data_IF_488057670429
#
_entry.id   IF_488057670429
#
_cell.length_a   1.000
_cell.length_b   1.000
_cell.length_c   1.000
_cell.angle_alpha   90.00
_cell.angle_beta   90.00
_cell.angle_gamma   90.00
#
_symmetry.space_group_name_H-M   'P 1'
#
loop_
_entity.id
_entity.type
_entity.pdbx_description
1 polymer ?
#
# COMPACT_ATOMS: atom_id res chain seq x y z
N UNK A 1 -93.76 -2.31 -3.50
CA UNK A 1 -94.07 -3.58 -4.36
C UNK A 1 -92.65 -4.50 -4.65
N UNK A 2 -92.24 -5.62 -4.42
CA UNK A 2 -91.08 -6.44 -4.00
C UNK A 2 -90.59 -6.32 -2.91
N UNK A 3 -90.05 -7.08 -1.91
CA UNK A 3 -89.30 -7.30 -0.45
C UNK A 3 -88.58 -8.17 -0.99
N UNK A 4 -87.21 -7.69 -0.72
CA UNK A 4 -85.96 -8.73 -0.38
C UNK A 4 -85.91 -8.45 0.33
N UNK A 5 -85.73 -9.66 1.47
CA UNK A 5 -85.16 -10.23 2.63
C UNK A 5 -83.61 -10.80 2.83
N UNK A 6 -83.30 -9.36 3.66
CA UNK A 6 -81.68 -10.00 3.87
C UNK A 6 -81.50 -11.21 4.74
N UNK A 7 -80.66 -12.44 4.23
CA UNK A 7 -80.32 -13.51 4.91
C UNK A 7 -79.12 -13.07 5.72
N UNK A 8 -78.85 -13.26 6.95
CA UNK A 8 -77.42 -12.70 8.23
C UNK A 8 -76.58 -14.34 8.21
N UNK A 9 -75.90 -14.13 7.76
CA UNK A 9 -74.86 -15.50 7.83
C UNK A 9 -73.93 -14.68 8.58
N UNK A 10 -73.95 -15.20 9.91
CA UNK A 10 -72.50 -15.23 10.83
C UNK A 10 -71.80 -16.29 10.52
N UNK A 11 -70.72 -15.92 10.57
CA UNK A 11 -69.49 -16.75 10.14
C UNK A 11 -68.65 -16.61 11.81
N UNK A 12 -68.53 -17.58 12.04
CA UNK A 12 -67.30 -17.90 13.18
C UNK A 12 -66.21 -17.74 13.20
N UNK A 13 -65.55 -16.68 13.02
CA UNK A 13 -64.15 -16.83 12.89
C UNK A 13 -63.13 -17.45 14.48
N UNK A 14 -62.47 -18.59 13.62
CA UNK A 14 -61.96 -19.51 14.71
C UNK A 14 -60.33 -18.20 14.70
N UNK A 15 -60.31 -18.53 16.01
CA UNK A 15 -58.76 -17.53 16.50
C UNK A 15 -57.32 -18.48 15.45
N UNK A 16 -56.80 -18.12 14.51
CA UNK A 16 -56.13 -18.39 14.16
C UNK A 16 -54.61 -18.28 14.81
N UNK A 17 -54.18 -19.00 15.35
CA UNK A 17 -52.54 -19.19 16.24
C UNK A 17 -51.75 -18.25 15.18
N UNK A 18 -51.34 -16.79 15.02
CA UNK A 18 -50.00 -16.59 14.41
C UNK A 18 -49.04 -17.21 15.28
N UNK A 19 -48.31 -18.58 14.70
CA UNK A 19 -47.04 -18.61 14.96
C UNK A 19 -46.34 -17.17 14.32
N UNK A 20 -45.84 -16.39 15.28
CA UNK A 20 -44.98 -15.68 15.18
C UNK A 20 -43.99 -15.65 14.31
N UNK A 21 -43.81 -16.62 13.11
CA UNK A 21 -42.70 -16.34 12.18
C UNK A 21 -42.07 -14.90 11.88
N UNK A 22 -41.07 -14.11 12.20
CA UNK A 22 -40.50 -12.98 12.07
C UNK A 22 -40.55 -13.02 10.23
N UNK A 23 -41.12 -11.61 10.13
CA UNK A 23 -40.89 -11.50 8.43
C UNK A 23 -39.60 -11.20 8.38
N UNK A 24 -39.12 -11.32 7.03
CA UNK A 24 -37.92 -11.64 6.69
C UNK A 24 -36.96 -9.84 6.69
N UNK A 25 -38.09 -8.83 6.89
CA UNK A 25 -37.82 -7.45 7.39
C UNK A 25 -36.98 -7.31 8.61
N UNK A 26 -37.18 -7.73 9.59
CA UNK A 26 -36.74 -8.05 10.83
C UNK A 26 -35.72 -8.81 10.54
N UNK A 27 -35.23 -9.17 9.63
CA UNK A 27 -33.97 -9.83 10.14
C UNK A 27 -32.46 -9.05 9.30
N UNK A 28 -32.61 -8.22 8.46
CA UNK A 28 -32.11 -7.07 7.89
C UNK A 28 -32.09 -5.91 8.51
N UNK A 29 -33.50 -5.65 9.36
CA UNK A 29 -32.91 -4.05 9.97
C UNK A 29 -32.37 -3.93 11.17
N UNK A 30 -31.95 -4.96 11.96
CA UNK A 30 -31.43 -4.91 13.32
C UNK A 30 -30.45 -6.26 13.52
N UNK A 31 -29.24 -5.63 13.96
CA UNK A 31 -28.55 -6.77 14.47
C UNK A 31 -28.72 -7.55 15.31
N UNK A 32 -27.99 -9.04 15.32
CA UNK A 32 -28.65 -10.53 15.97
C UNK A 32 -28.64 -9.48 17.74
N UNK A 33 -27.63 -9.21 18.41
CA UNK A 33 -27.42 -8.71 19.82
C UNK A 33 -28.55 -7.34 20.15
N UNK A 34 -29.13 -6.72 18.90
CA UNK A 34 -29.48 -5.34 19.21
C UNK A 34 -30.42 -5.19 20.79
N UNK A 35 -29.66 -4.12 21.38
CA UNK A 35 -30.08 -4.20 23.00
C UNK A 35 -29.27 -4.97 23.94
N UNK A 36 -28.10 -5.84 23.69
CA UNK A 36 -27.50 -6.62 24.29
C UNK A 36 -25.83 -5.65 24.32
N UNK A 37 -25.07 -6.48 24.28
CA UNK A 37 -23.41 -6.42 23.89
C UNK A 37 -23.47 -5.94 22.38
N UNK A 38 -21.88 -5.84 22.08
CA UNK A 38 -22.16 -5.51 20.64
C UNK A 38 -21.69 -7.15 19.99
N UNK A 39 -22.27 -6.99 18.86
CA UNK A 39 -21.69 -8.36 17.84
C UNK A 39 -20.57 -8.63 17.28
N UNK A 40 -19.83 -9.88 17.83
CA UNK A 40 -18.52 -10.12 17.86
C UNK A 40 -18.38 -10.57 15.86
N UNK A 41 -17.22 -9.93 15.30
CA UNK A 41 -16.88 -10.25 14.15
C UNK A 41 -15.80 -11.04 13.97
N UNK A 42 -15.79 -12.04 13.38
CA UNK A 42 -14.55 -12.68 12.91
C UNK A 42 -13.87 -12.64 11.58
N UNK A 43 -12.63 -11.90 10.91
CA UNK A 43 -12.43 -11.37 9.61
C UNK A 43 -11.09 -12.60 9.40
N UNK A 44 -11.35 -12.97 8.59
CA UNK A 44 -10.13 -14.12 7.63
C UNK A 44 -9.78 -13.48 6.96
N UNK A 45 -8.90 -12.59 6.39
CA UNK A 45 -7.63 -12.79 5.08
C UNK A 45 -6.91 -13.48 4.45
N UNK A 46 -7.45 -14.52 3.03
CA UNK A 46 -6.12 -15.23 2.52
C UNK A 46 -5.93 -14.32 1.52
N UNK A 47 -4.11 -14.11 2.00
CA UNK A 47 -3.31 -12.52 0.81
C UNK A 47 -2.73 -13.79 -0.17
N UNK A 48 -3.33 -13.95 -1.70
CA UNK A 48 -3.20 -14.77 -2.37
C UNK A 48 -1.97 -14.08 -3.18
N UNK A 49 -2.27 -12.65 -3.38
CA UNK A 49 -0.88 -11.95 -4.09
C UNK A 49 -0.58 -10.46 -3.90
N UNK A 50 0.56 -10.29 -4.36
CA UNK A 50 0.76 -8.78 -4.15
C UNK A 50 1.49 -8.36 -5.82
N UNK A 51 0.36 -8.36 -6.69
CA UNK A 51 1.36 -8.30 -8.03
C UNK A 51 2.08 -7.18 -8.70
N UNK A 52 1.74 -5.73 -7.84
CA UNK A 52 2.54 -4.48 -8.34
C UNK A 52 2.48 -3.57 -6.90
N UNK A 53 3.63 -3.00 -6.62
CA UNK A 53 3.56 -1.92 -5.66
C UNK A 53 3.87 -0.87 -6.37
N UNK A 54 3.18 -0.09 -6.73
CA UNK A 54 3.47 1.36 -7.54
C UNK A 54 3.15 2.54 -6.99
N UNK A 55 4.84 3.06 -7.11
CA UNK A 55 5.32 3.75 -5.91
C UNK A 55 5.21 5.19 -6.56
N UNK A 56 4.48 5.36 -8.19
CA UNK A 56 3.87 6.76 -8.23
C UNK A 56 2.66 7.12 -8.63
N UNK A 57 1.87 5.79 -8.86
CA UNK A 57 0.20 5.83 -8.41
C UNK A 57 0.27 5.75 -6.35
N UNK A 58 1.09 5.19 -5.94
CA UNK A 58 0.88 5.34 -4.56
C UNK A 58 -0.40 4.02 -3.95
N UNK A 59 0.00 3.07 -4.59
CA UNK A 59 -0.83 2.23 -4.97
C UNK A 59 -0.16 0.46 -4.71
N UNK A 60 -0.61 -0.75 -4.33
CA UNK A 60 -0.47 -2.00 -4.63
C UNK A 60 -1.62 -2.85 -4.94
N UNK A 61 -1.41 -3.73 -5.57
CA UNK A 61 -2.05 -4.56 -6.09
C UNK A 61 -2.40 -5.82 -5.57
N UNK A 62 -3.40 -5.94 -5.19
CA UNK A 62 -3.86 -7.71 -4.74
C UNK A 62 -4.66 -8.23 -5.11
N UNK A 63 -4.69 -9.73 -4.28
CA UNK A 63 -5.56 -10.62 -4.85
C UNK A 63 -5.51 -11.44 -3.53
N UNK A 64 -6.66 -11.12 -2.83
CA UNK A 64 -7.34 -11.53 -1.42
C UNK A 64 -8.77 -12.17 -1.58
N UNK A 65 -8.35 -13.26 -0.68
CA UNK A 65 -9.53 -14.42 -0.06
C UNK A 65 -10.31 -13.67 0.96
N UNK A 66 -11.35 -13.56 1.35
CA UNK A 66 -11.98 -12.52 2.27
C UNK A 66 -13.11 -13.30 2.85
N UNK A 67 -12.58 -13.89 4.16
CA UNK A 67 -14.13 -14.93 5.23
C UNK A 67 -14.43 -13.90 6.33
N UNK A 68 -15.61 -13.42 6.23
CA UNK A 68 -16.22 -13.09 7.59
C UNK A 68 -17.26 -13.98 8.26
N UNK A 69 -17.01 -13.61 9.66
CA UNK A 69 -17.68 -14.58 10.52
C UNK A 69 -18.91 -13.87 11.28
N UNK A 70 -20.06 -14.58 11.72
CA UNK A 70 -20.45 -13.78 12.99
C UNK A 70 -21.71 -14.97 13.23
N UNK A 71 -22.26 -14.80 14.55
CA UNK A 71 -23.34 -15.40 15.14
C UNK A 71 -24.62 -14.63 14.64
N UNK A 72 -25.85 -15.37 14.19
CA UNK A 72 -27.02 -14.81 14.26
C UNK A 72 -28.06 -16.09 14.51
N UNK A 73 -28.09 -15.99 16.30
CA UNK A 73 -29.03 -17.04 17.14
C UNK A 73 -30.75 -17.05 15.77
N UNK A 74 -31.39 -16.15 14.94
CA UNK A 74 -32.63 -16.02 14.18
C UNK A 74 -32.17 -16.88 13.56
N UNK A 75 -31.20 -16.93 12.88
CA UNK A 75 -31.19 -17.89 11.77
C UNK A 75 -30.89 -19.53 12.34
N UNK A 76 -30.92 -19.58 13.31
CA UNK A 76 -30.75 -21.40 13.86
C UNK A 76 -31.89 -22.08 13.45
N UNK A 77 -31.88 -23.33 13.49
CA UNK A 77 -32.50 -24.23 13.37
C UNK A 77 -32.79 -25.35 14.28
N UNK A 78 -34.09 -25.70 14.98
CA UNK A 78 -34.22 -26.83 16.20
C UNK A 78 -34.77 -28.14 15.12
N UNK A 79 -34.01 -28.69 15.61
CA UNK A 79 -34.12 -30.55 14.44
C UNK A 79 -33.28 -31.10 13.99
N UNK A 80 -33.68 -32.32 14.00
CA UNK A 80 -32.44 -33.31 13.85
C UNK A 80 -32.70 -33.45 12.27
N UNK A 81 -33.17 -32.56 11.22
CA UNK A 81 -32.98 -32.80 10.21
C UNK A 81 -32.09 -31.82 8.91
N UNK A 82 -31.24 -33.32 9.00
CA UNK A 82 -29.78 -33.34 8.32
C UNK A 82 -28.80 -32.44 7.57
N UNK A 83 -27.87 -32.10 7.85
CA UNK A 83 -27.00 -31.33 8.19
C UNK A 83 -26.30 -30.71 7.03
N UNK A 84 -27.26 -30.40 6.24
CA UNK A 84 -27.20 -28.93 4.82
C UNK A 84 -27.12 -27.45 5.39
N UNK A 85 -26.16 -26.86 5.05
CA UNK A 85 -25.90 -25.44 5.16
C UNK A 85 -26.85 -24.65 4.20
N UNK A 86 -26.91 -23.73 4.48
CA UNK A 86 -28.26 -22.91 4.07
C UNK A 86 -27.25 -21.88 3.28
N UNK A 87 -27.65 -21.38 1.99
CA UNK A 87 -27.13 -20.37 1.43
C UNK A 87 -28.40 -19.17 1.43
N UNK A 88 -28.21 -17.87 1.75
CA UNK A 88 -28.91 -16.48 1.69
C UNK A 88 -28.02 -15.93 0.92
N UNK A 89 -29.08 -14.80 -0.37
CA UNK A 89 -28.57 -14.10 -0.32
C UNK A 89 -28.19 -12.62 0.50
N UNK A 90 -26.69 -11.86 0.11
CA UNK A 90 -26.32 -11.13 1.97
C UNK A 90 -27.51 -9.73 1.97
N UNK A 91 -28.34 -9.70 1.01
CA UNK A 91 -29.16 -8.38 1.34
C UNK A 91 -30.66 -9.00 2.05
N UNK A 92 -30.99 -10.15 2.36
CA UNK A 92 -31.88 -10.94 2.58
C UNK A 92 -31.56 -11.24 3.95
N UNK A 93 -30.56 -10.72 5.09
CA UNK A 93 -30.27 -11.03 6.25
C UNK A 93 -29.17 -9.87 6.72
N UNK A 94 -29.15 -10.04 7.71
CA UNK A 94 -28.00 -8.97 8.70
C UNK A 94 -26.74 -9.08 8.15
N UNK A 95 -26.45 -8.41 8.03
CA UNK A 95 -24.60 -8.13 7.95
C UNK A 95 -23.73 -7.29 8.53
N UNK A 96 -22.52 -7.01 9.23
CA UNK A 96 -21.75 -6.02 9.36
C UNK A 96 -21.25 -5.08 8.61
N UNK A 97 -22.04 -4.91 7.26
CA UNK A 97 -21.74 -3.26 6.98
C UNK A 97 -20.17 -3.33 6.25
N UNK A 98 -19.50 -4.52 6.37
CA UNK A 98 -17.81 -3.92 5.87
C UNK A 98 -17.80 -3.24 4.68
N UNK A 99 -16.78 -2.49 4.49
CA UNK A 99 -15.77 -2.19 2.92
C UNK A 99 -14.69 -1.76 3.26
N UNK A 100 -14.06 -2.05 1.99
CA UNK A 100 -12.61 -1.33 2.52
C UNK A 100 -11.85 -0.22 1.82
N UNK A 101 -11.89 0.74 3.03
CA UNK A 101 -11.96 2.12 2.55
C UNK A 101 -10.97 2.58 2.01
N UNK A 102 -9.80 2.43 1.55
CA UNK A 102 -8.39 2.38 1.14
C UNK A 102 -8.50 1.73 -0.28
N UNK A 103 -9.89 0.62 -0.85
CA UNK A 103 -10.00 0.10 -2.22
C UNK A 103 -9.56 1.81 -3.32
N UNK A 104 -9.24 1.17 -4.52
CA UNK A 104 -8.94 2.16 -5.65
C UNK A 104 -9.60 1.77 -6.67
N UNK A 105 -10.51 0.64 -6.82
CA UNK A 105 -10.86 -0.09 -7.74
C UNK A 105 -10.40 -1.70 -7.69
N UNK A 106 -11.33 -2.43 -6.67
CA UNK A 106 -11.05 -3.88 -6.27
C UNK A 106 -12.45 -4.06 -7.18
N UNK A 107 -12.08 -5.52 -7.98
CA UNK A 107 -13.11 -6.10 -8.57
C UNK A 107 -13.88 -7.26 -7.40
N UNK A 108 -14.97 -7.58 -7.48
CA UNK A 108 -15.49 -8.75 -6.57
C UNK A 108 -16.14 -9.52 -7.30
N UNK A 109 -15.10 -10.95 -7.00
CA UNK A 109 -14.83 -11.99 -8.25
C UNK A 109 -16.21 -12.86 -7.35
N UNK A 110 -16.55 -13.28 -6.50
CA UNK A 110 -17.68 -14.23 -6.19
C UNK A 110 -18.63 -13.89 -5.96
N UNK A 111 -19.94 -14.37 -6.09
CA UNK A 111 -21.42 -14.17 -5.61
C UNK A 111 -21.50 -13.32 -4.31
N UNK A 112 -22.22 -12.36 -4.25
CA UNK A 112 -22.81 -12.03 -2.76
C UNK A 112 -23.43 -12.92 -1.61
N UNK A 113 -23.21 -13.68 -1.31
CA UNK A 113 -23.94 -15.17 -0.47
C UNK A 113 -23.65 -15.17 0.69
N UNK A 114 -24.38 -15.55 1.63
CA UNK A 114 -23.69 -15.96 2.73
C UNK A 114 -24.46 -17.74 3.10
N UNK A 115 -23.40 -17.89 4.01
CA UNK A 115 -23.66 -19.57 4.04
C UNK A 115 -23.77 -19.81 5.35
N UNK A 116 -25.39 -20.37 6.11
CA UNK A 116 -25.43 -20.30 7.28
C UNK A 116 -25.27 -21.91 8.02
N UNK A 117 -24.93 -22.20 9.04
CA UNK A 117 -24.95 -23.53 9.94
C UNK A 117 -26.62 -23.93 10.21
N UNK A 118 -26.20 -24.99 11.18
CA UNK A 118 -27.66 -25.07 11.97
C UNK A 118 -27.47 -24.28 13.75
N UNK A 119 -26.62 -23.89 13.80
CA UNK A 119 -26.07 -23.14 14.44
C UNK A 119 -26.60 -21.24 15.13
N UNK A 120 -26.50 -21.00 13.37
CA UNK A 120 -26.86 -19.71 13.13
C UNK A 120 -25.57 -19.12 13.22
N UNK A 121 -24.00 -19.99 13.11
CA UNK A 121 -23.11 -19.17 12.37
C UNK A 121 -23.74 -18.88 10.73
N UNK A 122 -22.94 -17.75 10.69
CA UNK A 122 -22.90 -17.18 9.51
C UNK A 122 -21.54 -17.13 8.73
N UNK A 123 -21.56 -17.17 7.94
CA UNK A 123 -19.92 -17.07 6.43
C UNK A 123 -20.09 -16.57 5.50
N UNK A 124 -19.84 -15.55 4.60
CA UNK A 124 -19.70 -14.87 3.82
C UNK A 124 -18.03 -14.71 3.16
N UNK A 125 -18.21 -15.25 2.26
CA UNK A 125 -17.04 -15.14 1.45
C UNK A 125 -16.72 -14.43 0.57
N UNK A 126 -15.44 -13.87 0.16
CA UNK A 126 -15.35 -12.94 -0.92
C UNK A 126 -13.90 -13.37 -1.63
N UNK A 127 -13.83 -13.14 -3.22
CA UNK A 127 -12.15 -12.73 -3.43
C UNK A 127 -12.51 -11.70 -4.74
N UNK A 128 -11.43 -10.98 -4.01
CA UNK A 128 -11.07 -9.30 -3.97
C UNK A 128 -9.43 -9.48 -5.17
N UNK A 129 -9.98 -8.73 -6.25
CA UNK A 129 -8.52 -8.31 -7.10
C UNK A 129 -8.33 -7.17 -7.50
N UNK A 130 -7.58 -6.54 -7.47
CA UNK A 130 -7.16 -4.71 -7.83
C UNK A 130 -6.71 -3.79 -6.90
N UNK A 131 -6.06 -2.74 -6.97
CA UNK A 131 -5.13 -1.48 -6.30
C UNK A 131 -6.02 -1.32 -5.32
N UNK A 132 -5.26 -1.38 -4.52
CA UNK A 132 -5.32 -0.49 -2.72
C UNK A 132 -4.25 0.57 -2.35
N UNK A 133 -4.98 1.67 -1.90
CA UNK A 133 -4.13 3.26 -1.56
C UNK A 133 -3.35 2.89 -0.59
N UNK A 134 -2.05 3.41 -0.74
CA UNK A 134 -1.62 3.59 0.52
C UNK A 134 -0.53 4.54 0.33
N UNK A 135 -0.05 5.17 1.77
CA UNK A 135 0.94 6.17 1.39
C UNK A 135 2.53 5.90 1.79
N UNK A 136 3.07 5.69 0.79
CA UNK A 136 4.63 5.12 0.93
C UNK A 136 5.66 5.61 1.40
N UNK A 137 6.07 6.29 2.29
CA UNK A 137 7.28 6.73 2.69
C UNK A 137 8.70 6.32 1.90
N UNK A 138 9.06 7.44 1.26
CA UNK A 138 10.13 7.59 -0.37
C UNK A 138 11.30 7.88 0.17
N UNK A 139 12.03 8.49 1.73
CA UNK A 139 13.01 9.43 1.94
C UNK A 139 13.80 7.96 2.11
N UNK A 140 13.84 6.93 2.48
CA UNK A 140 15.18 5.87 2.04
C UNK A 140 15.35 5.47 0.62
N UNK A 141 14.42 6.19 0.27
CA UNK A 141 14.46 4.80 -1.27
C UNK A 141 15.78 4.63 -1.53
N UNK A 142 16.18 3.99 -2.44
CA UNK A 142 15.65 2.64 -2.49
C UNK A 142 15.54 1.53 -1.38
N UNK A 143 16.35 1.82 0.10
CA UNK A 143 16.60 1.47 1.16
C UNK A 143 15.35 1.26 2.32
N UNK A 144 14.23 1.42 1.45
CA UNK A 144 12.81 1.35 2.02
C UNK A 144 11.52 0.40 2.57
N UNK A 145 11.31 0.61 3.62
CA UNK A 145 10.14 -0.75 3.82
C UNK A 145 8.83 0.01 4.19
N UNK A 146 8.32 -0.15 3.89
CA UNK A 146 6.78 0.23 3.55
C UNK A 146 5.68 -0.94 4.48
N UNK A 147 4.83 -0.33 4.84
CA UNK A 147 3.78 -0.65 5.18
C UNK A 147 2.25 -0.65 4.40
N UNK A 148 1.93 -2.12 4.14
CA UNK A 148 0.68 -2.07 3.08
C UNK A 148 -0.75 -2.34 3.75
N UNK A 149 -1.27 -1.62 4.14
CA UNK A 149 -2.53 -1.85 4.75
C UNK A 149 -3.49 -2.20 3.80
N UNK A 150 -4.08 -3.01 4.59
CA UNK A 150 -6.07 -3.75 3.77
C UNK A 150 -6.66 -3.02 4.90
N UNK A 151 -7.63 -1.89 4.95
CA UNK A 151 -8.43 -1.16 5.91
C UNK A 151 -9.41 -1.65 5.72
N UNK A 152 -10.51 -2.25 6.96
CA UNK A 152 -11.48 -2.79 6.64
C UNK A 152 -12.43 -1.70 7.71
N UNK A 153 -13.67 -1.38 7.30
CA UNK A 153 -14.57 -0.18 8.21
C UNK A 153 -16.01 -1.19 8.30
N UNK A 154 -16.46 -0.78 9.14
CA UNK A 154 -17.96 -1.00 9.26
C UNK A 154 -18.84 0.42 8.55
N UNK A 155 -18.92 0.86 7.81
CA UNK A 155 -19.78 2.02 7.44
C UNK A 155 -20.93 2.35 8.62
N UNK A 156 -21.44 1.68 8.89
CA UNK A 156 -22.76 1.46 9.87
C UNK A 156 -22.73 1.23 11.28
N UNK A 157 -21.82 0.44 11.79
CA UNK A 157 -21.81 0.19 13.10
C UNK A 157 -19.91 0.70 14.01
N UNK A 158 -21.02 0.93 14.98
CA UNK A 158 -19.54 1.43 15.93
C UNK A 158 -19.52 0.44 17.15
N UNK A 159 -18.01 1.15 17.50
CA UNK A 159 -17.48 -0.48 18.15
C UNK A 159 -18.12 -0.38 19.49
N UNK A 160 -19.40 0.09 20.01
CA UNK A 160 -19.88 -0.43 20.89
C UNK A 160 -21.20 -1.61 20.34
N UNK A 161 -21.14 -1.42 19.13
CA UNK A 161 -22.38 -2.15 18.30
C UNK A 161 -21.80 -3.29 17.57
N UNK A 162 -20.63 -3.38 17.24
CA UNK A 162 -19.72 -4.28 16.80
C UNK A 162 -18.56 -4.50 17.45
N UNK A 163 -17.54 -5.62 17.42
CA UNK A 163 -16.17 -5.52 17.68
C UNK A 163 -15.91 -6.92 17.00
N UNK A 164 -14.42 -6.90 16.75
CA UNK A 164 -13.47 -7.76 15.75
C UNK A 164 -13.03 -8.43 16.37
N UNK A 165 -13.08 -9.83 16.85
CA UNK A 165 -13.19 -10.99 17.17
C UNK A 165 -11.23 -11.03 17.22
N UNK A 166 -10.68 -11.20 18.38
CA UNK A 166 -8.93 -12.03 18.50
C UNK A 166 -8.46 -13.07 17.50
N UNK A 167 -9.84 -13.58 17.01
CA UNK A 167 -9.29 -14.95 16.01
C UNK A 167 -9.18 -14.24 14.84
N UNK A 168 -9.21 -12.83 14.17
CA UNK A 168 -8.97 -12.43 12.89
C UNK A 168 -7.82 -12.59 12.78
N UNK A 169 -7.33 -12.76 11.45
CA UNK A 169 -6.12 -13.06 11.15
C UNK A 169 -6.13 -13.47 9.30
N UNK A 170 -4.68 -12.59 9.07
CA UNK A 170 -4.02 -12.50 7.87
C UNK A 170 -2.99 -14.07 7.80
N UNK A 171 -3.29 -14.62 6.80
CA UNK A 171 -3.39 -15.74 6.48
C UNK A 171 -2.48 -15.85 5.26
N UNK A 172 -1.45 -15.90 5.29
CA UNK A 172 -0.83 -15.59 3.69
C UNK A 172 0.67 -16.85 3.61
N UNK A 173 1.29 -17.42 1.94
CA UNK A 173 1.97 -18.42 2.12
C UNK A 173 3.44 -17.41 1.86
N UNK A 174 3.76 -16.41 2.86
CA UNK A 174 4.76 -15.21 2.59
C UNK A 174 5.89 -15.78 1.81
N UNK A 175 6.49 -16.99 1.93
CA UNK A 175 7.47 -17.70 1.06
C UNK A 175 7.66 -17.36 -0.34
N UNK A 176 6.16 -17.66 -0.99
CA UNK A 176 5.91 -17.89 -1.87
C UNK A 176 5.36 -16.15 -2.83
N UNK A 177 4.87 -15.52 -1.84
CA UNK A 177 4.92 -14.56 -2.32
C UNK A 177 5.94 -13.40 -2.77
N UNK A 178 7.20 -13.52 -1.98
CA UNK A 178 8.14 -13.14 -2.51
C UNK A 178 8.99 -12.92 -3.41
N UNK A 179 9.40 -12.16 -3.84
CA UNK A 179 9.30 -12.08 -5.28
C UNK A 179 10.87 -11.39 -5.63
N UNK A 180 11.57 -10.68 -5.95
CA UNK A 180 12.90 -10.44 -7.10
C UNK A 180 12.80 -9.01 -6.41
N UNK A 181 11.87 -8.47 -6.46
CA UNK A 181 11.95 -6.79 -6.08
C UNK A 181 11.45 -6.72 -4.63
N UNK A 182 11.06 -7.40 -3.81
CA UNK A 182 10.33 -7.25 -2.22
C UNK A 182 10.55 -8.50 -1.52
N UNK A 183 10.39 -8.31 -0.42
CA UNK A 183 10.27 -9.11 1.00
C UNK A 183 8.75 -9.28 1.38
N UNK A 184 8.34 -9.43 2.18
CA UNK A 184 7.06 -9.50 2.65
C UNK A 184 7.32 -10.40 4.06
N UNK A 185 6.41 -9.62 4.97
CA UNK A 185 6.38 -10.09 6.60
C UNK A 185 5.23 -9.96 7.24
N UNK A 186 4.29 -10.51 7.45
CA UNK A 186 2.81 -10.22 8.15
C UNK A 186 2.67 -9.78 9.24
N UNK A 187 1.77 -8.34 9.33
CA UNK A 187 1.70 -7.87 10.79
C UNK A 187 0.50 -8.44 11.68
N UNK A 188 0.51 -8.69 12.76
CA UNK A 188 -1.00 -8.71 13.52
C UNK A 188 -1.69 -7.85 13.31
N UNK A 189 -3.20 -8.14 13.26
CA UNK A 189 -4.75 -7.40 12.81
C UNK A 189 -4.38 -6.32 14.21
N UNK A 190 -5.09 -4.99 13.72
CA UNK A 190 -5.29 -4.42 14.59
C UNK A 190 -6.56 -3.87 14.68
N UNK A 191 -7.53 -3.61 15.64
CA UNK A 191 -8.53 -3.38 15.73
C UNK A 191 -8.57 -1.11 16.44
N UNK A 192 -9.38 -0.54 15.27
CA UNK A 192 -9.42 0.74 15.71
C UNK A 192 -10.67 1.78 15.54
N UNK A 193 -10.86 2.67 16.10
CA UNK A 193 -11.94 3.60 15.61
C UNK A 193 -12.00 4.55 14.71
N UNK A 194 -12.61 4.17 13.69
CA UNK A 194 -12.28 5.42 12.33
C UNK A 194 -13.59 6.36 12.25
N UNK A 195 -12.95 7.33 11.98
CA UNK A 195 -14.00 8.38 12.01
C UNK A 195 -13.73 9.26 10.56
N UNK A 196 -14.97 9.21 10.13
CA UNK A 196 -14.92 10.16 8.24
C UNK A 196 -15.11 11.64 9.11
N UNK A 197 -15.65 11.95 10.22
CA UNK A 197 -15.39 13.73 10.39
C UNK A 197 -15.40 13.16 12.10
N UNK A 198 -14.46 14.86 12.09
CA UNK A 198 -14.26 15.56 13.68
C UNK A 198 -15.72 15.75 14.50
N UNK A 199 -15.77 15.18 15.72
CA UNK A 199 -17.09 15.10 16.18
C UNK A 199 -18.50 13.67 15.42
N UNK A 200 -18.21 13.46 14.70
CA UNK A 200 -19.17 12.38 13.79
C UNK A 200 -18.81 11.31 14.64
N UNK A 201 -20.24 10.21 13.70
CA UNK A 201 -20.06 8.51 14.50
C UNK A 201 -18.91 8.06 14.24
N UNK A 202 -18.56 7.22 15.19
CA UNK A 202 -17.20 6.51 15.00
C UNK A 202 -17.83 4.88 14.02
N UNK A 203 -17.02 4.60 13.49
CA UNK A 203 -17.18 2.99 13.03
C UNK A 203 -15.95 2.59 13.57
N UNK A 204 -16.67 0.92 13.64
CA UNK A 204 -15.46 0.21 13.69
C UNK A 204 -14.88 -0.21 12.89
N UNK A 205 -13.16 -0.33 13.07
CA UNK A 205 -12.24 -0.77 12.00
C UNK A 205 -11.28 -1.54 12.38
N UNK A 206 -11.05 -2.47 11.51
CA UNK A 206 -9.79 -3.34 11.32
C UNK A 206 -8.73 -3.24 10.00
N UNK A 207 -7.39 -3.38 10.86
CA UNK A 207 -6.20 -3.14 9.49
C UNK A 207 -5.69 -4.31 9.98
N UNK A 208 -5.17 -4.93 8.87
CA UNK A 208 -4.28 -6.00 7.88
C UNK A 208 -3.51 -5.23 7.61
N UNK A 209 -2.16 -5.57 7.60
CA UNK A 209 -1.12 -4.80 7.05
C UNK A 209 0.02 -5.93 6.83
N UNK A 210 0.76 -5.66 5.52
CA UNK A 210 1.76 -6.58 5.07
C UNK A 210 3.04 -5.81 5.16
N UNK A 211 4.45 -5.82 6.23
CA UNK A 211 5.72 -5.12 5.91
C UNK A 211 6.47 -5.37 4.50
N UNK A 212 6.97 -4.83 3.58
CA UNK A 212 7.38 -4.87 2.25
C UNK A 212 8.52 -4.12 2.42
N UNK A 213 9.94 -4.89 2.52
CA UNK A 213 10.82 -4.23 2.41
C UNK A 213 11.74 -4.47 0.75
N UNK A 214 11.84 -3.73 0.18
CA UNK A 214 12.62 -3.60 -0.88
C UNK A 214 13.87 -4.21 -1.32
N UNK A 215 14.04 -4.75 -2.54
CA UNK A 215 15.37 -5.54 -2.86
C UNK A 215 16.23 -3.81 -3.88
N UNK A 216 16.84 -3.71 -3.17
CA UNK A 216 17.55 -2.40 -3.77
C UNK A 216 18.78 -3.31 -4.79
N UNK A 217 18.78 -4.02 -4.81
CA UNK A 217 19.94 -4.51 -5.79
C UNK A 217 19.93 -3.86 -7.33
N UNK A 218 18.44 -3.54 -7.74
CA UNK A 218 18.04 -3.32 -8.87
C UNK A 218 18.77 -2.14 -9.09
N UNK A 219 18.95 -1.36 -8.29
CA UNK A 219 18.47 -0.05 -8.13
C UNK A 219 20.37 0.46 -8.19
N UNK A 220 20.84 -0.40 -7.26
CA UNK A 220 22.22 -0.23 -7.09
C UNK A 220 22.98 -0.44 -8.87
N UNK A 221 22.62 -1.61 -9.81
CA UNK A 221 23.00 -1.17 -10.92
C UNK A 221 21.81 -0.11 -11.88
N UNK A 222 21.09 -0.09 -11.59
CA UNK A 222 20.41 0.90 -12.72
C UNK A 222 20.60 2.30 -12.43
N UNK A 223 20.66 2.67 -11.10
CA UNK A 223 21.48 4.06 -10.43
C UNK A 223 22.50 3.86 -10.27
N UNK A 224 23.05 3.42 -9.16
CA UNK A 224 24.47 4.05 -8.89
C UNK A 224 25.54 3.71 -9.65
N UNK A 225 25.29 2.10 -10.17
CA UNK A 225 26.36 2.35 -11.20
C UNK A 225 26.67 2.92 -12.13
N UNK A 226 25.58 3.60 -13.28
CA UNK A 226 26.01 4.46 -14.16
C UNK A 226 26.06 5.90 -13.55
N UNK A 227 25.89 5.93 -12.72
CA UNK A 227 26.37 7.46 -12.10
C UNK A 227 27.91 7.23 -11.61
N UNK A 228 28.37 6.16 -10.63
CA UNK A 228 29.79 5.97 -10.77
C UNK A 228 30.76 5.87 -12.01
N UNK A 229 29.92 5.59 -12.79
CA UNK A 229 30.55 5.34 -14.27
C UNK A 229 30.89 6.96 -14.87
N UNK A 230 29.80 7.51 -14.64
CA UNK A 230 30.11 9.23 -14.99
C UNK A 230 30.63 9.99 -14.38
N UNK A 231 30.80 9.33 -13.01
CA UNK A 231 31.94 10.13 -12.02
C UNK A 231 33.05 9.74 -12.04
N UNK A 232 33.57 8.60 -13.34
CA UNK A 232 34.76 8.43 -13.25
C UNK A 232 35.24 8.95 -14.54
N UNK A 233 34.36 9.44 -15.27
CA UNK A 233 34.45 9.52 -16.55
C UNK A 233 35.23 11.56 -16.11
N UNK A 234 34.43 11.91 -15.08
CA UNK A 234 34.70 13.50 -14.91
C UNK A 234 36.13 13.35 -14.04
N UNK A 235 36.21 12.05 -13.11
CA UNK A 235 37.31 12.39 -12.62
C UNK A 235 38.72 11.83 -13.14
N UNK A 236 38.73 11.04 -14.20
CA UNK A 236 39.69 10.83 -14.96
C UNK A 236 39.96 12.52 -16.29
N UNK A 237 39.30 13.36 -16.15
CA UNK A 237 40.01 14.65 -16.63
C UNK A 237 40.75 15.26 -15.77
N UNK A 238 40.99 15.06 -14.82
CA UNK A 238 42.00 16.05 -13.90
C UNK A 238 43.34 14.79 -14.35
N UNK A 239 43.03 13.61 -14.99
CA UNK A 239 44.37 12.88 -15.45
C UNK A 239 45.66 13.84 -16.36
N UNK A 240 44.21 13.98 -17.38
CA UNK A 240 44.86 14.78 -18.62
C UNK A 240 45.81 16.10 -18.15
N UNK A 241 46.59 15.97 -18.86
CA UNK A 241 47.93 16.96 -18.90
C UNK A 241 47.12 18.30 -19.18
N UNK A 242 47.62 19.81 -18.20
CA UNK A 242 46.76 20.82 -18.08
C UNK A 242 47.05 21.56 -19.40
N UNK A 243 48.07 21.34 -19.66
CA UNK A 243 47.96 22.14 -20.91
C UNK A 243 47.13 21.32 -22.37
N UNK A 244 46.50 20.59 -22.58
CA UNK A 244 45.44 19.34 -23.21
C UNK A 244 44.24 20.41 -23.01
N UNK A 245 43.74 21.49 -23.45
CA UNK A 245 42.57 22.23 -23.13
C UNK A 245 41.14 21.69 -23.73
N UNK A 246 41.45 21.19 -24.97
CA UNK A 246 39.97 21.16 -25.74
C UNK A 246 39.56 19.56 -24.87
N UNK A 247 40.34 18.79 -25.03
CA UNK A 247 40.31 17.22 -24.55
C UNK A 247 39.43 17.50 -22.74
N UNK A 248 40.01 17.91 -21.97
CA UNK A 248 39.73 18.41 -20.56
C UNK A 248 38.57 18.94 -20.65
N UNK A 249 38.18 20.04 -21.43
CA UNK A 249 36.89 20.86 -21.07
C UNK A 249 35.95 20.01 -21.72
N UNK A 250 36.34 18.99 -23.22
CA UNK A 250 35.12 18.51 -23.65
C UNK A 250 34.93 17.22 -22.49
N UNK A 251 35.69 16.55 -21.86
CA UNK A 251 35.33 15.38 -20.87
C UNK A 251 34.70 16.11 -19.75
N UNK A 252 35.13 17.37 -19.46
CA UNK A 252 34.28 18.25 -18.27
C UNK A 252 32.89 18.16 -18.37
N UNK A 253 32.43 18.82 -19.91
CA UNK A 253 30.96 19.63 -19.93
C UNK A 253 30.64 18.13 -20.40
N UNK A 254 30.83 17.29 -21.16
CA UNK A 254 30.38 15.43 -21.70
C UNK A 254 29.43 15.46 -20.25
N UNK A 255 30.51 15.21 -19.14
CA UNK A 255 30.06 14.29 -18.00
C UNK A 255 28.89 15.38 -16.94
N UNK A 256 29.17 16.82 -16.99
CA UNK A 256 28.07 17.74 -16.77
C UNK A 256 27.28 17.34 -17.84
N UNK A 257 26.86 17.30 -19.04
CA UNK A 257 25.63 17.21 -19.68
C UNK A 257 24.92 15.57 -19.40
N UNK A 258 25.48 14.65 -19.44
CA UNK A 258 25.26 12.88 -19.48
C UNK A 258 24.73 12.81 -17.79
N UNK A 259 25.15 13.76 -16.79
CA UNK A 259 24.84 13.73 -15.43
C UNK A 259 23.77 14.53 -15.08
N UNK A 260 23.17 15.56 -15.76
CA UNK A 260 21.95 16.75 -15.94
C UNK A 260 20.55 15.31 -16.65
N UNK A 261 21.01 14.55 -17.54
CA UNK A 261 20.35 14.11 -18.92
C UNK A 261 19.52 12.50 -18.20
N UNK A 262 20.54 11.67 -16.79
CA UNK A 262 20.44 10.67 -16.27
C UNK A 262 19.08 11.14 -15.46
N UNK A 263 20.16 12.09 -14.39
CA UNK A 263 19.23 12.56 -13.59
C UNK A 263 17.79 13.09 -13.97
N UNK A 264 17.34 13.49 -15.15
CA UNK A 264 15.95 14.24 -15.18
C UNK A 264 15.48 12.36 -15.23
N UNK A 265 16.23 11.57 -16.48
CA UNK A 265 15.55 10.61 -16.94
C UNK A 265 14.85 9.52 -15.71
N UNK A 266 15.80 9.77 -14.52
CA UNK A 266 15.72 8.90 -13.52
C UNK A 266 14.33 9.25 -12.65
N UNK A 267 14.26 10.86 -12.14
CA UNK A 267 13.25 11.52 -12.11
C UNK A 267 12.19 11.44 -12.69
N UNK A 268 11.96 10.79 -13.64
CA UNK A 268 10.71 10.61 -14.19
C UNK A 268 10.01 9.30 -13.48
N UNK A 269 11.01 8.14 -12.95
CA UNK A 269 10.70 7.11 -12.57
C UNK A 269 10.05 7.20 -10.82
N UNK A 270 10.45 8.39 -10.39
CA UNK A 270 9.49 8.23 -9.00
C UNK A 270 7.83 9.35 -8.95
N UNK A 271 7.18 9.09 -7.92
CA UNK A 271 6.17 10.10 -8.31
C UNK A 271 6.87 11.53 -7.68
N UNK A 272 5.93 12.22 -7.94
CA UNK A 272 5.93 13.82 -7.50
C UNK A 272 5.13 14.11 -5.82
N UNK A 273 6.30 13.63 -5.04
CA UNK A 273 6.20 14.08 -3.75
C UNK A 273 6.86 15.48 -3.49
N UNK A 274 6.88 15.84 -2.27
CA UNK A 274 7.05 17.01 -1.74
C UNK A 274 8.55 17.31 -1.17
N UNK A 275 8.90 16.14 -0.95
CA UNK A 275 10.38 15.91 -0.05
C UNK A 275 11.49 15.05 -0.73
N UNK A 276 12.55 14.94 -0.95
CA UNK A 276 13.77 14.63 -1.31
C UNK A 276 14.13 13.01 -0.97
N UNK A 277 13.91 11.58 -1.77
CA UNK A 277 14.59 10.80 -1.48
C UNK A 277 16.27 10.62 -1.16
N UNK A 278 16.31 9.98 -0.84
CA UNK A 278 17.92 9.16 -0.30
C UNK A 278 18.65 9.09 -2.14
N UNK A 279 17.76 8.50 -2.94
CA UNK A 279 18.48 8.59 -4.48
C UNK A 279 18.72 10.68 -4.98
N UNK A 280 17.78 11.19 -4.77
CA UNK A 280 17.77 12.67 -5.59
C UNK A 280 18.65 13.14 -4.45
N UNK A 281 19.18 12.90 -3.05
CA UNK A 281 20.58 13.47 -2.46
C UNK A 281 21.43 12.86 -3.25
N UNK A 282 21.68 11.71 -3.50
CA UNK A 282 22.72 10.99 -4.15
C UNK A 282 23.24 11.66 -5.52
N UNK A 283 21.79 11.76 -6.47
CA UNK A 283 21.93 12.66 -7.45
C UNK A 283 22.29 14.33 -7.38
N UNK A 284 21.95 14.73 -6.64
CA UNK A 284 22.06 16.14 -6.01
C UNK A 284 23.66 15.84 -6.11
N UNK A 285 24.06 15.96 -4.76
CA UNK A 285 25.40 15.60 -4.35
C UNK A 285 26.53 15.47 -5.61
N UNK A 286 26.54 14.45 -6.40
CA UNK A 286 27.10 13.82 -7.53
C UNK A 286 27.00 14.94 -8.50
N UNK A 287 26.09 15.69 -8.40
CA UNK A 287 25.99 16.54 -10.06
C UNK A 287 26.32 17.83 -9.00
N UNK A 288 26.50 18.31 -8.31
CA UNK A 288 27.67 19.44 -7.31
C UNK A 288 28.84 18.82 -7.51
N UNK A 289 29.52 17.57 -7.43
CA UNK A 289 30.80 17.15 -7.56
C UNK A 289 31.33 17.36 -8.74
N UNK A 290 30.45 17.06 -9.53
CA UNK A 290 31.06 16.83 -11.09
C UNK A 290 31.13 18.41 -11.29
N UNK A 291 29.95 19.62 -11.04
CA UNK A 291 30.23 21.07 -11.17
C UNK A 291 31.60 21.59 -10.62
N UNK A 292 31.70 21.25 -9.35
CA UNK A 292 32.97 21.72 -8.91
C UNK A 292 34.61 21.32 -9.50
N UNK A 293 33.97 19.85 -9.70
CA UNK A 293 35.53 19.34 -10.88
C UNK A 293 35.44 20.26 -12.21
N UNK A 294 34.89 20.84 -12.37
CA UNK A 294 34.34 21.59 -13.80
C UNK A 294 35.37 22.66 -13.73
N UNK A 295 34.79 23.40 -12.49
CA UNK A 295 35.36 25.07 -12.29
C UNK A 295 36.92 24.55 -11.95
N UNK A 296 36.93 23.92 -11.23
CA UNK A 296 38.76 23.21 -11.11
C UNK A 296 39.12 23.21 -12.44
N UNK A 297 38.57 22.47 -13.40
CA UNK A 297 39.49 22.10 -14.90
C UNK A 297 39.93 23.38 -14.91
N UNK A 298 38.55 24.75 -15.02
CA UNK A 298 38.61 25.97 -15.98
C UNK A 298 39.55 26.69 -15.42
N UNK A 299 39.84 26.68 -13.37
CA UNK A 299 40.99 27.38 -12.83
C UNK A 299 41.88 27.04 -13.50
N UNK A 300 42.24 25.37 -13.42
CA UNK A 300 43.91 25.05 -13.59
C UNK A 300 44.10 25.39 -15.15
N UNK A 301 43.41 25.38 -16.13
CA UNK A 301 43.47 26.14 -16.94
C UNK A 301 44.17 27.25 -17.46
N UNK A 302 42.81 28.11 -16.64
CA UNK A 302 43.51 29.74 -16.47
C UNK A 302 44.95 29.74 -15.93
N UNK A 303 45.45 28.80 -14.92
CA UNK A 303 46.80 29.09 -14.23
C UNK A 303 47.64 28.90 -15.16
N UNK A 304 47.67 27.83 -16.35
CA UNK A 304 48.52 27.18 -16.90
C UNK A 304 48.78 28.01 -17.98
N UNK A 305 47.55 29.11 -18.60
CA UNK A 305 47.94 29.78 -19.71
C UNK A 305 48.51 31.27 -18.96
N UNK A 306 48.90 31.38 -17.35
CA UNK A 306 48.95 32.36 -16.69
C UNK A 306 50.51 32.34 -15.94
N UNK A 307 51.34 32.00 -16.64
CA UNK A 307 53.09 31.71 -15.87
C UNK A 307 52.54 30.84 -14.40
N UNK A 308 51.52 30.58 -13.84
CA UNK A 308 51.37 29.90 -12.58
C UNK A 308 51.28 27.77 -13.16
N UNK A 309 52.31 27.40 -14.08
CA UNK A 309 51.48 26.13 -14.38
C UNK A 309 51.92 25.06 -13.65
N UNK A 310 53.00 25.44 -11.87
CA UNK A 310 53.24 24.72 -10.70
C UNK A 310 52.16 24.77 -9.65
N UNK A 311 51.75 26.13 -9.93
CA UNK A 311 49.75 26.00 -8.90
C UNK A 311 49.25 25.18 -9.74
N UNK A 312 49.04 24.99 -10.89
CA UNK A 312 47.84 24.34 -11.37
C UNK A 312 48.19 23.06 -11.49
N UNK A 313 49.24 22.32 -11.82
CA UNK A 313 49.74 21.08 -11.85
C UNK A 313 49.46 20.50 -10.09
N UNK A 314 49.79 21.63 -9.16
CA UNK A 314 49.43 21.43 -7.81
C UNK A 314 47.71 20.97 -7.52
N UNK A 315 47.18 21.58 -7.68
CA UNK A 315 45.86 21.92 -7.60
C UNK A 315 45.40 20.60 -8.64
N UNK A 316 45.64 20.21 -9.82
CA UNK A 316 45.15 18.92 -10.75
C UNK A 316 45.34 17.80 -10.03
N UNK A 317 46.68 17.38 -9.14
CA UNK A 317 47.20 16.43 -7.94
C UNK A 317 46.10 16.47 -6.63
N UNK A 318 46.02 17.44 -6.42
CA UNK A 318 44.69 17.23 -5.14
C UNK A 318 43.99 16.96 -5.76
N UNK A 319 43.49 17.47 -6.65
CA UNK A 319 41.76 17.02 -7.18
C UNK A 319 41.84 15.28 -7.55
N UNK A 320 43.24 14.75 -8.04
CA UNK A 320 43.04 13.32 -7.96
C UNK A 320 42.48 12.40 -6.93
N UNK A 321 42.92 12.76 -5.86
CA UNK A 321 42.88 12.61 -4.22
C UNK A 321 41.81 13.31 -3.69
N UNK A 322 41.33 14.25 -3.94
CA UNK A 322 39.98 15.02 -3.34
C UNK A 322 38.72 14.33 -3.64
N UNK A 323 38.99 14.05 -5.20
CA UNK A 323 37.55 14.00 -5.83
C UNK A 323 36.95 12.00 -5.54
N UNK A 324 38.03 11.29 -5.28
CA UNK A 324 37.27 10.06 -5.26
C UNK A 324 36.77 9.61 -3.09
N UNK A 325 37.53 10.63 -3.07
CA UNK A 325 37.40 10.95 -1.42
C UNK A 325 36.16 11.56 -1.32
N UNK A 326 35.60 12.72 -1.79
CA UNK A 326 34.45 13.54 -1.04
C UNK A 326 33.29 12.34 -2.35
N UNK A 327 33.78 11.86 -3.51
CA UNK A 327 32.83 10.44 -3.69
C UNK A 327 32.29 9.83 -3.06
N UNK A 328 33.37 9.03 -2.15
CA UNK A 328 33.08 8.15 -0.84
C UNK A 328 32.63 8.36 0.19
N UNK A 329 32.58 9.76 0.79
CA UNK A 329 31.75 10.37 1.49
C UNK A 329 30.20 10.76 1.31
N UNK A 330 30.07 11.06 -0.30
CA UNK A 330 28.75 11.19 -1.05
C UNK A 330 27.63 9.89 -0.16
N UNK A 331 28.51 8.71 -0.89
CA UNK A 331 28.09 7.62 -0.98
C UNK A 331 27.40 7.16 0.36
N UNK A 332 28.41 7.67 1.03
CA UNK A 332 28.08 7.01 2.89
C UNK A 332 27.40 8.05 3.33
N UNK A 333 27.21 9.20 3.61
CA UNK A 333 26.28 10.40 3.76
C UNK A 333 24.48 10.03 3.02
N UNK A 334 25.23 9.58 2.09
CA UNK A 334 23.38 9.54 1.29
C UNK A 334 22.61 8.17 1.73
N UNK A 335 23.77 6.61 1.95
CA UNK A 335 23.21 5.57 2.11
C UNK A 335 23.05 5.28 3.54
N UNK A 336 24.04 5.57 4.68
CA UNK A 336 23.94 4.69 5.60
C UNK A 336 23.30 6.28 6.92
N UNK A 337 22.72 7.20 6.77
CA UNK A 337 21.76 8.16 7.35
C UNK A 337 20.21 8.01 7.19
#
# INVERSE_FOLDING_TARGET
MRILQAIFLISLALPANAQSGATAGDLTGMRPNAGGGPDEITVGIGLLDIAEINDREQVFTVDLYVEVEWQDPRLAIDGDTGGELRTFPIDEIWHPRLTIINNRGLDFLLPEVATVDRQGQVIVRQRLSGPLAVDLDLRKFPFDTQRLPIEIVSYEYSPSEITFSENSQLVTALDELNDDAWSYEALDPESYEYRLREGGRSAAGLTFAVMAEREAAYYIFTLALPMTLILFLAWMAHWLPVDVVPARMGTASATVFSLIAFGVSFRLTLPKIAYLTAADHFVLYSTSLVLISLAVIVVTIRWASTDRKGAAQRLARQARVAFPVLYSLIVLLTFTA
#
